data_IF_599418416246
#
_entry.id   IF_599418416246
#
_cell.length_a   1.000
_cell.length_b   1.000
_cell.length_c   1.000
_cell.angle_alpha   90.00
_cell.angle_beta   90.00
_cell.angle_gamma   90.00
#
_symmetry.space_group_name_H-M   'P 1'
#
loop_
_entity.id
_entity.type
_entity.pdbx_description
1 polymer ?
#
# COMPACT_ATOMS: atom_id res chain seq x y z
N UNK A 1 8.12 15.10 17.20
CA UNK A 1 8.53 14.43 16.08
C UNK A 1 9.39 13.79 16.68
N UNK A 2 9.76 12.22 16.29
CA UNK A 2 10.33 11.14 17.07
C UNK A 2 11.84 11.09 16.28
N UNK A 3 12.62 10.32 17.06
CA UNK A 3 14.18 10.39 16.27
C UNK A 3 14.46 9.39 15.18
N UNK A 4 13.36 8.33 15.00
CA UNK A 4 13.55 7.55 13.92
C UNK A 4 13.12 8.34 12.49
N UNK A 5 12.38 10.14 12.41
CA UNK A 5 12.27 10.04 11.20
C UNK A 5 13.72 11.04 10.72
N UNK A 6 15.02 10.87 10.97
CA UNK A 6 16.02 11.32 10.54
C UNK A 6 16.95 10.46 9.82
N UNK A 7 16.27 9.43 9.06
CA UNK A 7 17.38 9.14 8.33
C UNK A 7 17.43 8.76 7.01
N UNK A 8 18.11 9.98 6.42
CA UNK A 8 18.51 9.96 5.29
C UNK A 8 17.66 9.69 3.99
N UNK A 9 17.08 11.23 3.24
CA UNK A 9 16.57 11.61 2.44
C UNK A 9 15.38 12.10 1.69
N UNK A 10 14.98 13.64 1.75
CA UNK A 10 13.71 14.09 1.73
C UNK A 10 12.68 13.73 2.86
N UNK A 11 12.16 14.68 3.59
CA UNK A 11 11.32 14.99 4.89
C UNK A 11 10.04 14.43 3.92
N UNK A 12 10.13 12.82 4.09
CA UNK A 12 8.65 12.21 3.92
C UNK A 12 8.00 12.39 5.19
N UNK A 13 6.57 12.71 5.48
CA UNK A 13 6.36 12.30 6.85
C UNK A 13 5.77 10.36 6.71
N UNK A 14 6.50 9.87 7.86
CA UNK A 14 6.18 8.30 8.02
C UNK A 14 4.70 7.77 7.55
N UNK A 15 3.57 8.94 8.12
CA UNK A 15 2.45 8.10 7.41
C UNK A 15 1.84 8.40 5.71
N UNK A 16 2.86 8.99 5.45
CA UNK A 16 2.53 9.11 3.78
C UNK A 16 3.30 9.19 3.06
N UNK A 17 4.58 7.79 3.50
CA UNK A 17 5.29 6.99 2.31
C UNK A 17 5.05 6.84 1.24
N UNK A 18 5.85 6.92 -0.05
CA UNK A 18 5.73 6.44 -1.61
C UNK A 18 5.56 4.92 -1.03
N UNK A 19 5.00 3.97 -1.58
CA UNK A 19 5.19 2.37 -1.54
C UNK A 19 6.66 1.90 -1.97
N UNK A 20 7.26 2.54 -2.65
CA UNK A 20 8.10 2.11 -3.37
C UNK A 20 9.34 2.25 -2.23
N UNK A 21 9.36 3.28 -1.62
CA UNK A 21 10.20 3.52 -0.24
C UNK A 21 9.87 2.42 0.74
N UNK A 22 8.63 2.57 1.23
CA UNK A 22 8.43 1.79 2.40
C UNK A 22 8.80 0.22 1.89
N UNK A 23 8.79 -0.29 0.91
CA UNK A 23 8.97 -1.46 -0.10
C UNK A 23 10.63 -1.74 0.28
N UNK A 24 11.62 -0.77 -0.19
CA UNK A 24 12.88 -0.52 0.17
C UNK A 24 13.39 -0.76 1.84
N UNK A 25 12.64 -0.37 2.46
CA UNK A 25 12.83 -0.74 4.22
C UNK A 25 12.58 -1.88 4.73
N UNK A 26 12.04 -2.83 4.10
CA UNK A 26 11.90 -4.13 4.08
C UNK A 26 10.71 -5.04 3.35
N UNK A 27 10.64 -6.54 3.08
CA UNK A 27 10.31 -6.87 2.34
C UNK A 27 8.56 -7.40 3.22
N UNK A 28 8.88 -7.21 4.16
CA UNK A 28 7.74 -7.26 5.16
C UNK A 28 6.95 -5.80 5.49
N UNK A 29 7.37 -4.42 5.20
CA UNK A 29 7.24 -3.23 5.39
C UNK A 29 5.91 -3.28 5.26
N UNK A 30 5.91 -3.40 4.24
CA UNK A 30 4.73 -2.75 3.30
C UNK A 30 3.13 -3.93 3.86
N UNK A 31 3.47 -5.13 3.97
CA UNK A 31 2.15 -6.16 4.73
C UNK A 31 1.85 -5.28 6.66
N UNK A 32 2.72 -4.97 6.85
CA UNK A 32 2.54 -3.93 8.45
C UNK A 32 2.00 -2.98 8.03
N UNK A 33 1.72 -2.02 6.81
CA UNK A 33 1.10 -0.56 6.31
C UNK A 33 0.07 -0.87 5.79
N UNK A 34 0.21 -0.79 4.65
CA UNK A 34 -0.80 -0.61 4.09
C UNK A 34 -1.98 -1.44 3.32
N UNK A 35 -0.83 -2.85 3.08
CA UNK A 35 -1.41 -4.04 2.79
C UNK A 35 -1.85 -4.97 4.35
N UNK A 36 -1.73 -4.44 5.66
CA UNK A 36 -2.28 -4.76 6.42
C UNK A 36 -3.73 -5.74 6.65
N UNK A 37 -3.97 -7.37 6.71
CA UNK A 37 -4.87 -7.86 6.37
C UNK A 37 -5.75 -7.23 8.70
N UNK A 38 -6.03 -6.49 8.81
CA UNK A 38 -6.35 -7.11 10.14
C UNK A 38 -8.37 -6.49 10.00
N UNK A 39 -8.62 -7.55 11.07
CA UNK A 39 -10.08 -7.59 11.24
C UNK A 39 -10.81 -8.14 9.95
N UNK A 40 -10.00 -8.71 8.90
CA UNK A 40 -10.51 -8.92 7.56
C UNK A 40 -10.13 -10.66 7.62
N UNK A 41 -11.29 -11.35 6.90
CA UNK A 41 -11.17 -13.11 6.84
C UNK A 41 -11.58 -13.40 5.59
N UNK A 42 -11.20 -14.00 5.03
CA UNK A 42 -10.84 -14.09 3.75
C UNK A 42 -12.67 -15.54 3.24
N UNK A 43 -13.26 -14.87 2.90
CA UNK A 43 -14.69 -15.99 2.60
C UNK A 43 -14.55 -17.37 2.36
N UNK A 44 -13.75 -16.88 0.92
CA UNK A 44 -13.01 -18.08 -0.03
C UNK A 44 -12.62 -19.40 1.13
N UNK A 45 -11.21 -18.97 1.98
CA UNK A 45 -10.63 -19.89 2.83
C UNK A 45 -11.03 -19.91 3.81
N UNK A 46 -11.69 -19.01 4.53
CA UNK A 46 -11.61 -18.71 6.35
C UNK A 46 -10.86 -18.70 6.97
N UNK A 47 -9.51 -18.14 6.38
CA UNK A 47 -8.53 -17.81 7.17
C UNK A 47 -8.03 -15.70 7.00
N UNK A 48 -7.06 -15.96 7.43
CA UNK A 48 -6.79 -14.50 8.17
C UNK A 48 -5.98 -14.35 6.78
N UNK A 49 -5.90 -13.37 5.33
CA UNK A 49 -4.62 -13.78 4.18
C UNK A 49 -3.55 -12.68 4.69
N UNK A 50 -2.92 -13.26 3.93
CA UNK A 50 -1.42 -12.86 4.29
C UNK A 50 -1.32 -11.33 4.30
N UNK A 51 -1.92 -11.24 3.29
CA UNK A 51 -1.65 -9.43 2.44
C UNK A 51 -2.80 -8.84 2.03
N UNK A 52 -3.75 -7.72 1.96
CA UNK A 52 -4.65 -7.06 1.04
C UNK A 52 -4.75 -5.88 0.47
N UNK A 53 -5.23 -5.75 -0.43
CA UNK A 53 -5.10 -4.51 -1.36
C UNK A 53 -6.71 -3.93 -0.81
N UNK A 54 -6.67 -2.63 -0.49
CA UNK A 54 -8.05 -2.28 -0.42
C UNK A 54 -8.11 -1.35 -1.66
N UNK A 55 -9.56 -1.73 -1.86
CA UNK A 55 -10.10 -0.66 -3.08
C UNK A 55 -10.89 0.34 -2.65
N UNK A 56 -10.73 1.44 -2.68
CA UNK A 56 -12.24 2.49 -2.24
C UNK A 56 -12.69 2.81 -3.46
N UNK A 57 -13.88 3.36 -3.50
CA UNK A 57 -15.12 3.63 -4.75
C UNK A 57 -14.45 5.25 -4.48
N UNK A 58 -14.45 5.93 -5.71
CA UNK A 58 -14.01 7.44 -5.70
C UNK A 58 -14.80 7.87 -6.43
N UNK A 59 -15.95 7.49 -7.43
CA UNK A 59 -17.48 8.03 -7.77
C UNK A 59 -18.91 7.43 -7.36
N UNK A 60 -19.61 8.09 -7.39
CA UNK A 60 -21.28 7.37 -6.63
C UNK A 60 -21.51 6.09 -7.48
N UNK A 61 -21.63 5.98 -8.98
CA UNK A 61 -21.48 4.96 -10.22
C UNK A 61 -20.35 4.19 -9.80
N UNK A 62 -19.37 3.83 -8.91
CA UNK A 62 -18.60 2.73 -8.62
C UNK A 62 -17.97 2.28 -9.89
N UNK A 63 -17.49 2.99 -10.69
CA UNK A 63 -16.68 2.52 -11.89
C UNK A 63 -15.45 3.24 -11.60
N UNK A 64 -14.98 3.65 -10.44
CA UNK A 64 -13.56 4.79 -10.36
C UNK A 64 -13.48 4.32 -9.15
N UNK A 65 -12.11 3.08 -8.85
CA UNK A 65 -11.76 2.81 -7.77
C UNK A 65 -10.12 3.42 -7.54
N UNK A 66 -9.52 3.29 -6.24
CA UNK A 66 -8.36 4.21 -5.98
C UNK A 66 -7.87 2.72 -4.90
N UNK A 67 -6.44 2.77 -4.86
CA UNK A 67 -5.34 2.14 -4.34
C UNK A 67 -5.17 2.48 -2.66
N UNK A 68 -6.07 2.15 -1.71
CA UNK A 68 -5.86 2.92 -0.36
C UNK A 68 -4.41 2.52 0.26
N UNK A 69 -3.71 3.47 0.55
CA UNK A 69 -2.65 3.70 0.60
C UNK A 69 -1.12 3.21 -0.26
N UNK A 70 -1.40 3.27 -1.66
CA UNK A 70 -0.47 3.27 -2.47
C UNK A 70 0.09 4.17 -3.15
N UNK A 71 0.37 5.43 -2.16
CA UNK A 71 1.00 6.72 -2.78
C UNK A 71 2.35 6.36 -3.76
N UNK A 72 2.76 6.80 -4.33
CA UNK A 72 3.48 6.41 -5.28
C UNK A 72 4.05 7.15 -6.66
N UNK A 73 5.48 7.27 -6.57
CA UNK A 73 6.40 8.47 -7.59
C UNK A 73 6.59 7.95 -8.48
N UNK A 74 6.33 6.31 -8.53
CA UNK A 74 6.52 5.77 -9.60
C UNK A 74 6.44 6.12 -11.81
N UNK A 75 6.53 5.58 -12.38
CA UNK A 75 6.24 6.20 -13.72
C UNK A 75 5.09 5.57 -13.83
N UNK A 76 4.23 6.19 -14.58
CA UNK A 76 2.43 5.40 -15.04
C UNK A 76 2.85 3.81 -15.99
N UNK A 77 4.18 3.38 -16.71
CA UNK A 77 4.16 2.65 -17.26
C UNK A 77 4.34 1.23 -15.84
N UNK A 78 5.40 1.78 -15.05
CA UNK A 78 5.84 0.82 -13.78
C UNK A 78 4.89 0.54 -13.19
N UNK A 79 4.11 1.53 -12.96
CA UNK A 79 2.28 1.88 -12.39
C UNK A 79 1.61 0.32 -12.91
N UNK A 80 1.32 0.59 -14.17
CA UNK A 80 1.03 -0.38 -14.82
C UNK A 80 1.15 -1.70 -14.43
N UNK A 81 2.62 -2.26 -14.79
CA UNK A 81 3.35 -3.52 -14.58
C UNK A 81 3.26 -3.62 -13.39
N UNK A 82 3.79 -3.14 -11.92
CA UNK A 82 3.55 -3.38 -10.59
C UNK A 82 2.26 -3.78 -9.82
N UNK A 83 1.25 -2.65 -9.92
CA UNK A 83 0.00 -2.96 -9.85
C UNK A 83 -1.19 -3.45 -10.44
N UNK A 84 -0.57 -4.42 -12.19
CA UNK A 84 -1.26 -5.10 -12.43
C UNK A 84 -1.10 -6.42 -12.50
N UNK A 85 0.11 -6.33 -11.29
CA UNK A 85 0.79 -8.39 -10.66
C UNK A 85 -0.47 -8.43 -9.25
N UNK A 86 -1.09 -7.67 -9.02
CA UNK A 86 -1.73 -8.14 -7.85
C UNK A 86 -3.03 -8.24 -8.00
N UNK A 87 -3.45 -9.44 -7.60
CA UNK A 87 -4.49 -10.75 -7.70
C UNK A 87 -6.16 -10.21 -7.54
#
# INVERSE_FOLDING_TARGET
LHEFDQGGGRKVYEGCMPIEVLAKRGADAIRFGPMKPVGLRDPRTGHRPWAVLQLRMENAQGTLFNLVGFQTNLKFGEQKRVFGMIP
#
